data_IF_356364583484
#
_entry.id   IF_356364583484
#
_cell.length_a   1.000
_cell.length_b   1.000
_cell.length_c   1.000
_cell.angle_alpha   90.00
_cell.angle_beta   90.00
_cell.angle_gamma   90.00
#
_symmetry.space_group_name_H-M   'P 1'
#
loop_
_entity.id
_entity.type
_entity.pdbx_description
1 polymer ?
#
# COMPACT_ATOMS: atom_id res chain seq x y z
N UNK A 1 16.87 8.93 13.57
CA UNK A 1 15.46 7.79 13.32
C UNK A 1 15.62 6.67 13.93
N UNK A 2 14.40 6.55 14.69
CA UNK A 2 14.15 4.73 15.24
C UNK A 2 13.88 3.82 14.28
N UNK A 3 15.17 2.60 14.22
CA UNK A 3 15.44 1.42 13.27
C UNK A 3 13.67 1.38 13.23
N UNK A 4 13.03 1.21 14.64
CA UNK A 4 11.60 0.81 14.58
C UNK A 4 10.47 1.15 13.18
N UNK A 5 10.52 2.36 13.58
CA UNK A 5 9.47 2.57 12.57
C UNK A 5 10.00 2.73 10.47
N UNK A 6 11.24 1.71 10.21
CA UNK A 6 11.61 1.84 9.29
C UNK A 6 11.57 0.24 8.73
N UNK A 7 11.12 -0.80 9.86
CA UNK A 7 11.71 -1.78 9.63
C UNK A 7 10.77 -2.73 9.20
N UNK A 8 10.39 -3.58 7.99
CA UNK A 8 9.50 -4.58 7.42
C UNK A 8 8.86 -5.39 8.53
N UNK A 9 7.73 -5.71 8.79
CA UNK A 9 6.91 -6.66 9.59
C UNK A 9 5.95 -7.20 8.61
N UNK A 10 5.40 -8.31 9.19
CA UNK A 10 3.91 -9.25 8.64
C UNK A 10 3.08 -8.30 7.87
N UNK A 11 2.84 -7.11 8.73
CA UNK A 11 1.75 -6.35 8.50
C UNK A 11 2.19 -5.61 7.59
N UNK A 12 3.41 -4.46 7.59
CA UNK A 12 4.02 -3.59 6.48
C UNK A 12 5.10 -4.28 5.89
N UNK A 13 5.26 -5.30 5.30
CA UNK A 13 5.75 -6.66 4.53
C UNK A 13 6.45 -5.47 3.45
N UNK A 14 7.18 -4.45 3.11
CA UNK A 14 7.36 -3.62 2.03
C UNK A 14 8.41 -4.05 1.78
N UNK A 15 9.09 -5.13 1.96
CA UNK A 15 10.13 -6.02 1.09
C UNK A 15 9.37 -6.83 -0.03
N UNK A 16 8.37 -7.26 -0.14
CA UNK A 16 7.57 -8.08 -0.85
C UNK A 16 7.86 -7.63 -2.35
N UNK A 17 8.47 -8.42 -3.45
CA UNK A 17 8.47 -8.03 -4.51
C UNK A 17 7.43 -7.20 -4.92
N UNK A 18 5.58 -7.57 -4.97
CA UNK A 18 4.63 -6.47 -5.61
C UNK A 18 5.35 -5.55 -5.06
N UNK A 19 5.28 -5.45 -3.84
CA UNK A 19 4.75 -4.08 -3.35
C UNK A 19 6.19 -3.44 -3.79
N UNK A 20 7.26 -3.37 -3.40
CA UNK A 20 8.56 -2.91 -4.12
C UNK A 20 8.35 -2.58 -5.69
N UNK A 21 7.64 -3.52 -6.65
CA UNK A 21 7.51 -3.22 -7.96
C UNK A 21 6.27 -1.55 -8.14
N UNK A 22 5.09 -1.89 -6.93
CA UNK A 22 4.36 -0.75 -7.04
C UNK A 22 5.11 0.50 -6.78
N UNK A 23 5.90 0.67 -5.94
CA UNK A 23 6.54 1.85 -4.79
C UNK A 23 7.79 2.38 -5.99
N UNK A 24 8.11 1.35 -7.08
CA UNK A 24 8.50 2.22 -8.01
C UNK A 24 8.15 2.26 -8.79
N UNK A 25 7.10 1.94 -9.14
CA UNK A 25 5.88 2.43 -10.61
C UNK A 25 5.39 4.29 -9.63
N UNK A 26 4.95 4.16 -8.74
CA UNK A 26 4.71 5.68 -8.05
C UNK A 26 5.94 6.31 -8.00
N UNK A 27 6.87 5.95 -7.76
CA UNK A 27 8.13 7.01 -7.59
C UNK A 27 8.82 7.44 -8.88
N UNK A 28 8.74 6.40 -10.08
CA UNK A 28 8.69 6.92 -11.42
C UNK A 28 7.78 8.14 -11.44
N UNK A 29 6.27 7.57 -11.45
CA UNK A 29 5.23 8.51 -11.66
C UNK A 29 5.16 10.31 -11.21
N UNK A 30 6.13 10.39 -9.59
CA UNK A 30 6.18 11.44 -9.22
C UNK A 30 7.49 12.09 -9.00
N UNK A 31 7.32 13.86 -9.31
CA UNK A 31 8.47 14.63 -9.55
C UNK A 31 9.52 14.65 -8.49
N UNK A 32 8.66 14.65 -7.17
CA UNK A 32 9.49 14.95 -5.71
C UNK A 32 8.83 13.99 -3.92
N UNK A 33 9.12 14.13 -3.29
CA UNK A 33 9.05 13.61 -2.36
C UNK A 33 7.28 13.72 -1.70
N UNK A 34 7.03 15.31 -2.08
CA UNK A 34 5.37 15.49 -1.82
C UNK A 34 4.43 14.85 -2.37
N UNK A 35 4.97 14.97 -3.88
CA UNK A 35 4.21 14.44 -5.08
C UNK A 35 4.14 13.10 -4.83
N UNK A 36 4.85 12.11 -4.27
CA UNK A 36 5.35 10.43 -4.41
C UNK A 36 4.33 10.67 -3.15
N UNK A 37 4.21 11.16 -2.10
CA UNK A 37 3.75 10.93 -0.86
C UNK A 37 1.63 11.35 -1.34
N UNK A 38 1.16 12.38 -1.95
CA UNK A 38 0.30 12.32 -2.53
C UNK A 38 -0.02 11.15 -3.57
N UNK A 39 0.51 10.75 -4.43
CA UNK A 39 0.22 9.58 -5.76
C UNK A 39 0.19 8.82 -5.28
N UNK A 40 0.98 8.14 -4.11
CA UNK A 40 0.94 7.30 -2.94
C UNK A 40 -0.62 6.98 -2.10
N UNK A 41 -0.61 8.17 -1.88
CA UNK A 41 -2.51 8.34 -0.81
C UNK A 41 -3.19 7.86 -2.07
N UNK A 42 -3.46 8.51 -2.91
CA UNK A 42 -4.94 8.65 -4.21
C UNK A 42 -4.24 7.27 -5.21
N UNK A 43 -3.34 6.46 -4.97
CA UNK A 43 -3.44 5.05 -5.11
C UNK A 43 -3.97 4.02 -4.35
N UNK A 44 -3.63 4.59 -3.05
CA UNK A 44 -4.62 3.55 -1.50
C UNK A 44 -5.57 4.11 -1.98
N UNK A 45 -6.33 5.74 -1.87
CA UNK A 45 -7.43 5.70 -2.08
C UNK A 45 -8.37 5.11 -3.05
N UNK A 46 -8.13 5.49 -4.25
CA UNK A 46 -8.45 5.24 -5.47
C UNK A 46 -8.67 3.68 -6.01
N UNK A 47 -7.22 2.49 -5.08
CA UNK A 47 -7.18 1.46 -5.68
C UNK A 47 -7.51 0.06 -4.68
N UNK A 48 -7.69 0.58 -4.02
CA UNK A 48 -7.99 -0.34 -3.02
C UNK A 48 -9.21 -0.06 -2.58
N UNK A 49 -10.24 -0.95 -2.81
CA UNK A 49 -11.00 -0.79 -2.25
C UNK A 49 -12.01 -0.63 -0.42
N UNK A 50 -12.93 -0.39 -0.11
CA UNK A 50 -12.94 -0.46 1.49
C UNK A 50 -13.85 -1.80 1.66
N UNK A 51 -13.33 -2.96 2.16
CA UNK A 51 -14.24 -4.41 1.94
C UNK A 51 -15.49 -4.16 2.37
N UNK A 52 -16.01 -3.70 3.58
CA UNK A 52 -17.43 -3.27 3.83
C UNK A 52 -18.04 -2.46 2.55
N UNK A 53 -17.77 -2.10 1.76
CA UNK A 53 -18.43 -1.06 1.08
C UNK A 53 -19.19 -1.20 -0.01
N UNK A 54 -17.65 -2.76 -0.56
CA UNK A 54 -17.76 -3.27 -1.58
C UNK A 54 -18.56 -4.71 -1.38
N UNK A 55 -18.80 -4.74 -0.34
CA UNK A 55 -19.79 -6.07 0.44
C UNK A 55 -18.30 -7.26 0.56
N UNK A 56 -17.14 -7.26 0.41
CA UNK A 56 -16.33 -8.23 0.47
C UNK A 56 -15.89 -9.01 1.45
N UNK A 57 -16.53 -10.41 1.80
CA UNK A 57 -15.71 -11.08 3.24
C UNK A 57 -14.32 -10.97 3.11
N UNK A 58 -14.04 -11.02 2.04
CA UNK A 58 -12.00 -10.81 2.60
C UNK A 58 -11.03 -10.04 3.43
N UNK A 59 -10.82 -10.67 4.78
CA UNK A 59 -9.80 -10.03 5.56
C UNK A 59 -8.67 -9.88 4.84
N UNK A 60 -8.24 -8.74 4.32
CA UNK A 60 -6.48 -8.36 4.09
C UNK A 60 -6.03 -8.00 5.32
N UNK A 61 -4.72 -8.30 5.44
CA UNK A 61 -4.14 -7.76 7.00
C UNK A 61 -2.34 -7.10 6.38
N UNK A 62 -1.94 -7.73 5.40
CA UNK A 62 -0.54 -7.01 4.92
C UNK A 62 -0.74 -6.20 3.71
N UNK A 63 0.02 -5.52 3.77
CA UNK A 63 0.42 -4.57 2.58
C UNK A 63 0.19 -5.47 1.13
N UNK A 64 0.72 -6.57 1.25
CA UNK A 64 0.93 -7.41 0.00
C UNK A 64 -0.21 -7.80 -0.41
N UNK A 65 -0.92 -8.53 0.93
CA UNK A 65 -2.59 -8.84 0.19
C UNK A 65 -3.84 -7.98 0.20
N UNK A 66 -3.59 -6.81 0.64
CA UNK A 66 -4.26 -5.57 0.19
C UNK A 66 -4.02 -5.26 -1.45
N UNK A 67 -2.68 -4.87 -1.60
CA UNK A 67 -2.48 -4.93 -2.98
C UNK A 67 -3.16 -5.98 -4.02
N UNK A 68 -2.85 -7.17 -3.53
CA UNK A 68 -3.14 -8.20 -4.68
C UNK A 68 -4.41 -8.57 -4.33
N UNK A 69 -5.45 -8.22 -3.59
CA UNK A 69 -6.51 -8.33 -3.36
C UNK A 69 -7.08 -7.45 -4.17
N UNK A 70 -6.67 -5.53 -3.88
CA UNK A 70 -7.54 -4.70 -4.11
C UNK A 70 -8.54 -3.93 -3.16
N UNK A 71 -8.31 -4.68 -2.24
CA UNK A 71 -9.70 -4.77 -0.87
C UNK A 71 -8.83 -4.54 0.69
N UNK A 72 -9.65 -3.51 1.72
CA UNK A 72 -8.82 -3.75 2.90
C UNK A 72 -9.54 -2.97 3.71
N UNK A 73 -8.98 -2.79 5.10
CA UNK A 73 -10.58 -2.34 5.91
C UNK A 73 -9.49 -1.55 7.09
N UNK A 74 -9.91 -0.51 7.71
CA UNK A 74 -9.27 -0.29 8.48
C UNK A 74 -10.04 -0.23 10.22
#
# INVERSE_FOLDING_TARGET
MNQAYLEATKYVDYNHPKIQQQARQLKKESSDEIDLVKNTFQFVRDKISHSWDVQDSRVTVSASDCLREGVGIC
#
